data_IF_906867604808
#
_entry.id   IF_906867604808
#
_cell.length_a   1.000
_cell.length_b   1.000
_cell.length_c   1.000
_cell.angle_alpha   90.00
_cell.angle_beta   90.00
_cell.angle_gamma   90.00
#
_symmetry.space_group_name_H-M   'P 1'
#
loop_
_entity.id
_entity.type
_entity.pdbx_description
1 polymer ?
#
# COMPACT_ATOMS: atom_id res chain seq x y z
N UNK A 1 -5.92 -18.81 7.43
CA UNK A 1 -4.81 -18.06 6.42
C UNK A 1 -4.86 -18.93 5.47
N UNK A 2 -4.68 -20.19 5.41
CA UNK A 2 -4.95 -21.20 3.98
C UNK A 2 -5.98 -20.32 3.26
N UNK A 3 -7.41 -20.41 3.64
CA UNK A 3 -8.39 -19.84 3.06
C UNK A 3 -7.75 -18.66 1.91
N UNK A 4 -7.57 -17.39 2.88
CA UNK A 4 -6.50 -16.38 2.50
C UNK A 4 -5.56 -15.89 1.46
N UNK A 5 -5.03 -17.17 1.27
CA UNK A 5 -4.07 -17.23 0.12
C UNK A 5 -4.16 -18.18 -1.27
N UNK A 6 -5.30 -18.77 -0.45
CA UNK A 6 -6.10 -19.69 -1.74
C UNK A 6 -6.86 -18.47 -2.37
N UNK A 7 -7.40 -17.48 -2.04
CA UNK A 7 -8.25 -16.65 -2.26
C UNK A 7 -7.43 -14.86 -2.98
N UNK A 8 -6.05 -15.34 -2.63
CA UNK A 8 -5.07 -14.07 -3.32
C UNK A 8 -4.78 -14.97 -4.59
N UNK A 9 -4.65 -16.44 -4.54
CA UNK A 9 -4.43 -16.86 -5.94
C UNK A 9 -5.07 -16.43 -7.11
N UNK A 10 -6.81 -15.88 -6.81
CA UNK A 10 -7.30 -15.54 -7.74
C UNK A 10 -7.11 -14.46 -7.89
N UNK A 11 -7.43 -13.40 -6.98
CA UNK A 11 -7.45 -12.15 -6.81
C UNK A 11 -6.36 -11.01 -7.40
N UNK A 12 -5.34 -11.68 -7.25
CA UNK A 12 -3.55 -10.92 -7.66
C UNK A 12 -3.70 -10.58 -9.33
N UNK A 13 -3.97 -11.99 -9.48
CA UNK A 13 -3.78 -11.98 -11.38
C UNK A 13 -5.21 -11.18 -11.82
N UNK A 14 -6.46 -10.76 -11.06
CA UNK A 14 -7.32 -10.06 -11.28
C UNK A 14 -6.91 -8.82 -11.47
N UNK A 15 -6.37 -8.14 -10.31
CA UNK A 15 -6.25 -6.93 -10.38
C UNK A 15 -5.04 -6.67 -11.34
N UNK A 16 -4.07 -7.93 -11.27
CA UNK A 16 -2.77 -7.40 -12.65
C UNK A 16 -3.75 -7.22 -13.91
N UNK A 17 -4.49 -8.00 -14.54
CA UNK A 17 -5.17 -8.06 -15.29
C UNK A 17 -6.01 -6.57 -15.81
N UNK A 18 -6.67 -5.74 -14.20
CA UNK A 18 -7.32 -4.40 -14.64
C UNK A 18 -6.21 -3.59 -14.43
N UNK A 19 -5.42 -3.64 -13.67
CA UNK A 19 -4.14 -2.51 -13.84
C UNK A 19 -3.46 -2.71 -15.69
N UNK A 20 -3.00 -3.81 -16.04
CA UNK A 20 -2.93 -3.92 -17.52
C UNK A 20 -3.65 -3.27 -18.90
N UNK A 21 -4.93 -3.45 -18.30
CA UNK A 21 -6.36 -3.00 -18.94
C UNK A 21 -6.23 -1.39 -18.79
N UNK A 22 -6.07 -1.11 -17.96
CA UNK A 22 -6.28 0.62 -17.43
C UNK A 22 -4.70 1.36 -18.47
N UNK A 23 -3.69 0.55 -18.52
CA UNK A 23 -2.33 0.89 -18.93
C UNK A 23 -2.75 0.73 -20.42
N UNK A 24 -3.25 -0.46 -21.32
CA UNK A 24 -3.47 -0.58 -22.54
C UNK A 24 -4.22 0.53 -23.01
N UNK A 25 -5.67 0.48 -22.30
CA UNK A 25 -6.79 1.98 -22.08
C UNK A 25 -5.88 3.16 -23.09
N UNK A 26 -5.07 3.49 -21.64
CA UNK A 26 -4.37 4.92 -21.79
C UNK A 26 -3.57 4.48 -22.96
N UNK A 27 -2.89 3.52 -23.12
CA UNK A 27 -2.34 3.62 -24.72
C UNK A 27 -3.04 3.74 -25.65
N UNK A 28 -4.18 3.22 -25.79
CA UNK A 28 -5.13 3.53 -27.27
C UNK A 28 -5.56 4.34 -27.31
N UNK A 29 -5.95 5.44 -26.10
CA UNK A 29 -6.56 6.75 -26.17
C UNK A 29 -5.43 7.88 -26.06
N UNK A 30 -4.00 7.37 -26.16
CA UNK A 30 -3.41 8.60 -25.88
C UNK A 30 -3.10 9.31 -25.07
N UNK A 31 -3.66 9.07 -23.72
CA UNK A 31 -3.89 10.02 -22.51
C UNK A 31 -3.46 9.04 -21.21
N UNK A 32 -2.16 8.60 -21.43
CA UNK A 32 -1.38 7.51 -20.75
C UNK A 32 -1.35 8.40 -18.91
N UNK A 33 -2.07 7.54 -17.62
CA UNK A 33 -1.58 7.87 -16.69
C UNK A 33 -0.73 6.80 -15.59
N UNK A 34 -0.42 6.13 -15.78
CA UNK A 34 0.58 5.50 -15.48
C UNK A 34 2.35 6.39 -15.96
N UNK A 35 2.92 5.55 -14.58
CA UNK A 35 4.42 6.32 -15.52
C UNK A 35 4.81 4.69 -14.73
N UNK A 36 5.89 4.34 -15.33
CA UNK A 36 6.73 2.94 -14.75
C UNK A 36 7.25 2.76 -13.88
N UNK A 37 7.75 3.66 -13.08
CA UNK A 37 8.49 3.67 -11.61
C UNK A 37 7.30 4.07 -10.62
N UNK A 38 6.57 4.41 -10.94
CA UNK A 38 5.33 4.87 -10.02
C UNK A 38 4.68 3.43 -9.51
N UNK A 39 4.47 2.93 -10.74
CA UNK A 39 3.88 2.17 -11.43
C UNK A 39 4.55 0.63 -10.24
N UNK A 40 5.78 0.29 -10.76
CA UNK A 40 6.09 -0.59 -10.28
C UNK A 40 6.31 -0.34 -8.50
N UNK A 41 6.61 0.18 -8.07
CA UNK A 41 6.87 1.19 -6.59
C UNK A 41 5.33 0.83 -6.22
N UNK A 42 3.94 1.25 -6.72
CA UNK A 42 2.95 0.89 -6.03
C UNK A 42 2.56 -0.81 -5.95
N UNK A 43 2.83 -0.93 -7.15
CA UNK A 43 2.39 -2.52 -7.75
C UNK A 43 3.17 -3.18 -6.07
N UNK A 44 4.78 -3.07 -5.76
CA UNK A 44 5.47 -3.74 -5.00
C UNK A 44 4.83 -3.35 -3.64
N UNK A 45 4.54 -2.28 -3.37
CA UNK A 45 3.65 -1.93 -2.27
C UNK A 45 2.56 -2.87 -1.90
N UNK A 46 1.93 -3.16 -2.80
CA UNK A 46 0.59 -4.36 -2.70
C UNK A 46 1.39 -5.75 -2.18
N UNK A 47 2.52 -5.65 -2.81
CA UNK A 47 2.69 -7.59 -2.20
C UNK A 47 3.70 -6.99 -1.26
N UNK A 48 4.31 -6.50 -0.47
CA UNK A 48 4.88 -6.32 0.82
C UNK A 48 3.69 -6.35 1.70
N UNK A 49 2.75 -5.55 1.37
CA UNK A 49 1.46 -5.69 2.36
C UNK A 49 1.20 -7.26 2.50
N UNK A 50 0.52 -7.89 1.45
CA UNK A 50 -0.03 -9.12 1.19
C UNK A 50 1.20 -10.32 1.90
N UNK A 51 2.43 -10.28 1.95
CA UNK A 51 3.08 -10.98 2.34
C UNK A 51 3.18 -10.48 4.00
N UNK A 52 3.17 -9.29 4.29
CA UNK A 52 2.73 -8.92 5.61
C UNK A 52 1.31 -9.36 6.65
N UNK A 53 0.49 -9.51 5.95
CA UNK A 53 -0.89 -9.60 5.86
C UNK A 53 -1.13 -11.31 5.91
N UNK A 54 -0.32 -11.65 4.80
CA UNK A 54 -0.73 -13.47 4.84
C UNK A 54 0.17 -14.44 5.93
N UNK A 55 1.11 -13.80 6.60
CA UNK A 55 1.81 -14.23 7.46
C UNK A 55 1.84 -13.74 8.83
N UNK A 56 0.47 -13.22 9.31
CA UNK A 56 -0.25 -13.08 10.65
C UNK A 56 0.88 -11.70 11.04
N UNK A 57 1.80 -10.93 10.71
CA UNK A 57 2.26 -10.52 11.55
C UNK A 57 1.96 -8.97 12.16
N UNK A 58 0.32 -8.73 12.17
CA UNK A 58 -0.42 -7.76 12.77
C UNK A 58 -1.01 -8.38 13.97
N UNK A 59 -0.98 -7.67 15.21
CA UNK A 59 -0.88 -7.82 16.46
C UNK A 59 -2.38 -7.20 16.42
N UNK A 60 -3.41 -7.79 16.81
CA UNK A 60 -4.59 -7.56 16.80
C UNK A 60 -5.47 -7.19 18.58
N UNK A 61 -5.67 -5.82 18.84
CA UNK A 61 -5.61 -5.50 20.36
C UNK A 61 -6.87 -6.35 20.38
N UNK A 62 -7.53 -6.60 20.51
CA UNK A 62 -9.14 -6.91 20.43
C UNK A 62 -9.31 -7.04 18.77
N UNK A 63 -9.73 -8.81 19.06
CA UNK A 63 -10.25 -9.64 18.02
C UNK A 63 -12.12 -9.52 17.89
N UNK A 64 -12.77 -9.40 16.60
CA UNK A 64 -14.09 -9.42 16.34
C UNK A 64 -14.90 -10.51 17.37
N UNK A 65 -14.72 -11.68 16.70
CA UNK A 65 -15.01 -12.54 17.53
C UNK A 65 -14.81 -12.95 19.52
N UNK A 66 -14.01 -11.81 20.22
CA UNK A 66 -13.81 -11.61 21.51
C UNK A 66 -14.96 -10.42 21.64
N UNK A 67 -15.03 -9.65 20.77
CA UNK A 67 -16.16 -8.74 21.01
C UNK A 67 -17.53 -9.15 21.22
N UNK A 68 -18.13 -10.21 20.02
CA UNK A 68 -19.38 -10.87 20.61
C UNK A 68 -18.92 -11.83 21.68
N UNK A 69 -18.37 -12.77 21.48
CA UNK A 69 -18.19 -13.57 23.24
C UNK A 69 -18.82 -13.43 23.88
N UNK A 70 -18.63 -11.97 24.11
CA UNK A 70 -17.78 -11.74 25.67
C UNK A 70 -19.28 -10.07 25.66
N UNK A 71 -19.57 -9.33 24.86
CA UNK A 71 -20.30 -8.35 24.84
C UNK A 71 -21.48 -8.30 24.25
N UNK A 72 -21.68 -9.02 23.09
CA UNK A 72 -23.06 -9.40 22.85
C UNK A 72 -24.45 -9.50 23.14
N UNK A 73 -25.66 -8.64 23.32
CA UNK A 73 -26.81 -8.84 23.91
C UNK A 73 -27.59 -9.02 23.24
N UNK A 74 -27.29 -9.82 22.05
CA UNK A 74 -28.22 -10.68 21.04
C UNK A 74 -27.36 -11.82 20.62
N UNK A 75 -28.49 -13.05 20.20
CA UNK A 75 -27.66 -14.11 19.66
C UNK A 75 -28.51 -13.44 18.20
N UNK A 76 -27.90 -13.31 17.00
CA UNK A 76 -28.26 -13.32 15.75
C UNK A 76 -27.84 -14.09 14.33
N UNK A 77 -28.48 -14.68 13.86
CA UNK A 77 -28.74 -15.79 13.02
C UNK A 77 -28.44 -14.78 11.80
N UNK A 78 -27.38 -15.54 10.80
CA UNK A 78 -27.18 -15.14 9.73
C UNK A 78 -28.13 -15.18 8.16
N UNK A 79 -28.26 -14.04 8.13
CA UNK A 79 -29.82 -13.88 7.21
C UNK A 79 -29.27 -12.58 6.44
N UNK A 80 -29.73 -12.80 5.38
CA UNK A 80 -29.75 -12.07 4.20
C UNK A 80 -29.29 -10.34 4.64
N UNK A 81 -30.33 -10.05 5.30
CA UNK A 81 -30.86 -8.72 5.83
C UNK A 81 -29.30 -8.62 7.22
N UNK A 82 -28.91 -9.36 7.56
CA UNK A 82 -27.74 -8.98 8.50
C UNK A 82 -26.52 -8.79 7.43
N UNK A 83 -26.51 -9.56 6.90
CA UNK A 83 -25.25 -9.08 5.58
C UNK A 83 -25.25 -8.01 5.07
N UNK A 84 -26.38 -7.58 4.80
CA UNK A 84 -26.75 -5.92 4.27
C UNK A 84 -26.22 -4.84 5.38
N UNK A 85 -26.68 -5.13 6.56
CA UNK A 85 -26.47 -4.16 7.81
C UNK A 85 -25.20 -4.24 8.18
N UNK A 86 -24.62 -5.69 8.19
CA UNK A 86 -23.24 -5.47 8.73
C UNK A 86 -22.06 -5.16 7.47
N UNK A 87 -22.62 -5.08 6.46
CA UNK A 87 -21.75 -4.14 4.80
C UNK A 87 -21.66 -2.58 5.69
N UNK A 88 -22.98 -2.39 5.40
CA UNK A 88 -23.00 -1.04 6.48
C UNK A 88 -22.47 -0.60 7.04
N UNK A 89 -22.38 -0.89 8.66
CA UNK A 89 -21.79 -1.34 9.72
C UNK A 89 -19.63 -1.59 8.73
N UNK A 90 -19.44 -2.24 8.54
CA UNK A 90 -18.20 -2.19 8.37
C UNK A 90 -17.75 -0.91 7.37
N UNK A 91 -18.70 -0.26 6.50
CA UNK A 91 -18.64 1.07 6.16
C UNK A 91 -18.28 2.30 6.84
N UNK A 92 -19.16 2.14 7.16
CA UNK A 92 -19.18 3.52 8.66
C UNK A 92 -18.34 3.26 9.64
N UNK A 93 -17.89 1.78 9.70
CA UNK A 93 -16.27 1.86 10.39
C UNK A 93 -15.34 2.29 9.72
N UNK A 94 -15.36 2.10 8.52
CA UNK A 94 -14.34 2.29 7.81
C UNK A 94 -14.27 3.85 7.60
N UNK A 95 -15.21 4.51 7.36
CA UNK A 95 -15.62 6.25 7.38
C UNK A 95 -14.54 6.72 8.89
N UNK A 96 -15.22 6.20 9.59
CA UNK A 96 -14.19 6.55 10.98
C UNK A 96 -12.55 6.35 10.99
N UNK A 97 -12.44 4.85 10.74
CA UNK A 97 -11.08 4.16 10.29
C UNK A 97 -10.57 5.34 9.54
N UNK A 98 -10.98 5.80 8.32
CA UNK A 98 -10.30 7.04 7.20
C UNK A 98 -10.32 8.27 7.51
N UNK A 99 -11.20 9.03 8.90
CA UNK A 99 -10.88 9.89 9.09
C UNK A 99 -10.03 10.05 10.46
N UNK A 100 -9.95 9.09 11.07
CA UNK A 100 -8.86 9.00 11.89
C UNK A 100 -7.33 9.23 11.34
N UNK A 101 -7.33 8.43 10.34
CA UNK A 101 -5.92 8.38 9.37
C UNK A 101 -5.81 9.59 9.15
N UNK A 102 -6.81 10.44 8.52
CA UNK A 102 -6.56 11.83 7.73
C UNK A 102 -6.12 12.62 9.24
N UNK A 103 -6.70 12.31 9.96
CA UNK A 103 -6.95 13.39 11.67
C UNK A 103 -6.02 13.28 12.57
N UNK A 104 -5.23 12.40 12.64
CA UNK A 104 -4.35 11.96 13.91
C UNK A 104 -2.93 11.30 13.56
N UNK A 105 -1.74 11.94 13.66
CA UNK A 105 -0.59 11.96 13.61
C UNK A 105 -0.49 9.90 13.79
N UNK A 106 -0.64 9.39 14.48
CA UNK A 106 -0.08 7.55 14.64
C UNK A 106 -1.08 7.01 13.13
N UNK A 107 -2.45 7.39 13.40
CA UNK A 107 -3.06 6.55 12.41
C UNK A 107 -2.84 7.31 10.66
N UNK A 108 -2.30 8.33 10.99
CA UNK A 108 -1.66 8.73 9.53
C UNK A 108 -0.78 8.16 8.58
N UNK A 109 -0.08 7.41 9.84
CA UNK A 109 1.09 6.51 9.58
C UNK A 109 1.15 5.70 8.59
N UNK A 110 -0.37 4.93 8.95
CA UNK A 110 -0.89 3.70 8.22
C UNK A 110 -1.57 3.81 7.23
N UNK A 111 -1.71 5.32 6.83
CA UNK A 111 -2.25 5.59 5.92
C UNK A 111 -1.50 6.33 4.71
N UNK A 112 -0.87 7.38 4.90
CA UNK A 112 0.20 8.11 4.53
C UNK A 112 0.61 7.27 3.25
N UNK A 113 1.16 6.11 2.87
CA UNK A 113 2.04 5.04 1.62
C UNK A 113 0.48 5.61 0.42
N UNK A 114 -0.90 5.39 1.20
CA UNK A 114 -1.80 5.31 0.02
C UNK A 114 -1.65 6.40 -0.95
N UNK A 115 -1.77 7.24 -0.15
CA UNK A 115 -2.00 9.10 -0.85
C UNK A 115 -0.46 9.65 -1.77
N UNK A 116 0.54 8.32 -0.99
CA UNK A 116 1.79 8.91 -1.31
C UNK A 116 2.74 8.70 -3.08
N UNK A 117 1.83 8.23 -3.85
CA UNK A 117 1.69 8.46 -5.47
C UNK A 117 1.38 9.93 -5.73
N UNK A 118 2.25 10.37 -6.48
CA UNK A 118 1.87 11.47 -7.24
C UNK A 118 1.07 11.40 -8.47
N UNK A 119 1.10 10.05 -8.99
CA UNK A 119 -0.15 9.88 -9.75
C UNK A 119 -1.29 9.07 -9.49
N UNK A 120 -2.53 9.03 -10.27
CA UNK A 120 -3.63 8.37 -9.72
C UNK A 120 -3.90 7.48 -10.91
N UNK A 121 -4.16 6.08 -10.45
CA UNK A 121 -4.68 5.08 -11.60
C UNK A 121 -4.86 4.05 -10.44
N UNK A 122 -5.13 2.98 -11.03
CA UNK A 122 -5.36 1.04 -10.64
C UNK A 122 -4.20 0.91 -9.86
N UNK A 123 -2.54 1.60 -10.41
CA UNK A 123 -1.82 0.95 -9.20
C UNK A 123 -1.82 1.46 -8.00
N UNK A 124 -1.88 2.98 -8.25
CA UNK A 124 -2.24 3.75 -6.60
C UNK A 124 -2.74 3.23 -5.78
N UNK A 125 -4.51 2.38 -5.98
CA UNK A 125 -4.76 1.61 -4.79
C UNK A 125 -4.00 0.75 -4.02
N UNK A 126 -2.95 0.22 -4.80
CA UNK A 126 -2.54 -1.05 -4.43
C UNK A 126 -1.13 -0.66 -3.51
N UNK A 127 -1.06 0.46 -2.84
CA UNK A 127 -0.30 1.16 -1.90
C UNK A 127 -0.95 0.76 -0.90
N UNK A 128 -0.95 0.37 -0.19
CA UNK A 128 -1.17 -0.22 1.30
C UNK A 128 -0.22 -0.48 2.21
N UNK A 129 -0.52 -0.27 3.22
CA UNK A 129 0.59 -0.41 4.80
C UNK A 129 1.09 -1.39 5.49
N UNK A 130 2.21 -1.80 5.56
CA UNK A 130 3.30 -2.64 6.10
C UNK A 130 3.38 -1.97 7.86
N UNK A 131 3.13 -0.42 8.12
CA UNK A 131 3.61 0.03 9.24
C UNK A 131 1.99 -0.24 10.24
N UNK A 132 0.94 -0.39 9.85
CA UNK A 132 0.10 -1.35 10.73
C UNK A 132 0.13 -2.54 11.60
N UNK A 133 1.13 -2.48 12.32
CA UNK A 133 1.48 -3.85 12.32
C UNK A 133 0.29 -3.96 13.80
N UNK A 134 -0.44 -2.90 14.82
CA UNK A 134 -1.27 -2.98 15.67
C UNK A 134 -2.68 -2.84 14.95
N UNK A 135 -3.67 -3.81 15.63
CA UNK A 135 -5.06 -3.97 14.60
C UNK A 135 -6.02 -3.91 15.48
N UNK A 136 -6.43 -2.48 15.35
CA UNK A 136 -7.77 -2.24 16.16
C UNK A 136 -9.32 -1.84 15.10
N UNK A 137 -9.03 -1.97 14.23
CA UNK A 137 -10.66 -1.83 13.23
C UNK A 137 -11.57 -2.90 14.14
N UNK A 138 -11.59 -4.19 14.50
CA UNK A 138 -12.64 -3.97 15.07
C UNK A 138 -13.40 -3.69 16.56
N UNK A 139 -12.74 -2.83 16.74
CA UNK A 139 -13.49 -1.72 17.95
C UNK A 139 -13.94 -0.59 17.45
N UNK A 140 -13.86 -0.41 15.86
CA UNK A 140 -15.04 0.83 15.44
C UNK A 140 -16.11 -0.20 15.08
N UNK A 141 -16.29 -1.62 14.74
CA UNK A 141 -17.69 -2.36 14.44
C UNK A 141 -18.11 -2.61 15.97
N UNK A 142 -17.67 -2.64 17.40
CA UNK A 142 -18.56 -2.32 18.25
C UNK A 142 -19.90 -2.33 18.42
N UNK A 143 -20.54 -1.84 17.30
CA UNK A 143 -21.98 -1.45 17.47
C UNK A 143 -22.40 -2.75 16.71
N UNK A 144 -21.61 -3.35 15.56
CA UNK A 144 -21.86 -5.11 15.19
C UNK A 144 -22.07 -5.95 16.19
N UNK A 145 -21.27 -5.95 16.82
CA UNK A 145 -20.55 -6.37 18.09
C UNK A 145 -21.91 -6.78 19.23
N UNK A 146 -21.98 -5.91 19.69
CA UNK A 146 -23.27 -5.43 20.85
C UNK A 146 -24.52 -6.07 20.01
N UNK A 147 -24.53 -5.96 19.16
CA UNK A 147 -26.02 -6.79 18.36
C UNK A 147 -25.93 -8.13 18.44
N UNK A 148 -24.77 -8.66 18.13
CA UNK A 148 -24.55 -9.70 17.95
C UNK A 148 -24.22 -10.23 16.50
N UNK A 149 -23.63 -9.74 15.85
CA UNK A 149 -23.58 -9.74 14.15
C UNK A 149 -22.69 -11.17 14.43
N UNK A 150 -22.99 -12.04 13.32
CA UNK A 150 -21.64 -13.68 13.33
C UNK A 150 -20.53 -12.78 13.12
N UNK A 151 -19.11 -13.35 13.50
CA UNK A 151 -18.10 -13.43 12.99
C UNK A 151 -17.73 -14.01 11.37
N UNK A 152 -18.80 -14.77 11.02
CA UNK A 152 -18.13 -15.51 10.05
C UNK A 152 -19.43 -14.19 8.66
N UNK A 153 -20.06 -13.40 9.01
CA UNK A 153 -20.30 -12.60 8.21
C UNK A 153 -19.46 -11.46 7.94
N UNK A 154 -18.93 -10.98 8.81
CA UNK A 154 -17.66 -9.73 8.87
C UNK A 154 -16.74 -10.72 8.10
N UNK A 155 -16.25 -11.61 8.50
CA UNK A 155 -15.02 -12.45 8.07
C UNK A 155 -15.37 -12.67 6.46
N UNK A 156 -16.60 -12.90 5.70
CA UNK A 156 -16.77 -12.78 4.52
C UNK A 156 -16.76 -11.16 3.81
N UNK A 157 -17.50 -10.47 4.60
CA UNK A 157 -18.05 -8.88 3.78
C UNK A 157 -16.37 -8.33 4.20
N UNK A 158 -15.50 -8.29 5.07
CA UNK A 158 -13.92 -7.83 5.04
C UNK A 158 -13.55 -7.58 3.52
N UNK A 159 -13.52 -8.64 3.19
CA UNK A 159 -12.57 -8.48 2.14
C UNK A 159 -13.00 -8.18 0.55
N UNK A 160 -14.39 -8.16 0.32
CA UNK A 160 -15.38 -7.29 -0.17
C UNK A 160 -15.81 -6.03 -0.30
N UNK A 161 -15.96 -5.37 0.34
CA UNK A 161 -15.77 -4.20 0.64
C UNK A 161 -14.45 -3.64 0.47
N UNK A 162 -13.30 -4.25 0.53
CA UNK A 162 -11.72 -3.99 0.39
C UNK A 162 -11.63 -3.78 -0.97
N UNK A 163 -12.76 -5.01 -1.80
CA UNK A 163 -12.52 -5.29 -3.11
C UNK A 163 -13.22 -4.09 -3.97
N UNK A 164 -14.84 -3.46 -2.95
CA UNK A 164 -15.07 -2.83 -3.56
C UNK A 164 -14.93 -0.76 -3.88
N UNK A 165 -13.27 -1.29 -3.01
CA UNK A 165 -13.02 0.15 -2.96
C UNK A 165 -12.30 0.41 -4.49
N UNK A 166 -11.56 -0.62 -5.04
CA UNK A 166 -10.75 -0.97 -6.08
C UNK A 166 -10.99 -0.26 -7.26
N UNK A 167 -12.07 -0.09 -7.76
CA UNK A 167 -12.29 0.24 -8.93
C UNK A 167 -12.47 1.90 -9.50
N UNK A 168 -12.56 2.65 -8.23
CA UNK A 168 -12.87 3.84 -8.27
C UNK A 168 -11.56 4.55 -8.29
N UNK A 169 -9.95 4.02 -8.36
CA UNK A 169 -8.80 4.68 -8.51
C UNK A 169 -8.46 5.03 -10.10
N UNK A 170 -9.03 6.03 -10.63
CA UNK A 170 -8.96 5.93 -11.74
C UNK A 170 -9.29 8.02 -12.54
N UNK A 171 -8.68 7.86 -13.42
CA UNK A 171 -8.70 8.93 -14.26
C UNK A 171 -9.61 9.37 -15.09
N UNK A 172 -9.83 8.14 -16.00
CA UNK A 172 -10.55 7.91 -17.08
C UNK A 172 -12.05 8.16 -17.50
N UNK A 173 -12.57 7.39 -15.58
CA UNK A 173 -14.05 7.50 -15.33
C UNK A 173 -14.21 9.39 -15.19
N UNK A 174 -15.36 10.24 -15.68
CA UNK A 174 -15.33 11.10 -15.64
C UNK A 174 -16.36 11.24 -14.21
N UNK A 175 -17.51 12.51 -13.86
CA UNK A 175 -18.59 12.38 -13.24
C UNK A 175 -19.74 11.22 -13.40
N UNK A 176 -20.26 10.79 -12.01
CA UNK A 176 -21.21 9.57 -12.59
C UNK A 176 -22.47 10.15 -11.92
N UNK A 177 -22.78 11.81 -12.08
CA UNK A 177 -24.11 12.54 -11.81
C UNK A 177 -24.95 11.59 -10.64
N UNK A 178 -26.25 11.31 -10.54
CA UNK A 178 -26.88 10.64 -9.10
C UNK A 178 -25.96 9.80 -8.24
N UNK A 179 -25.45 9.03 -9.22
CA UNK A 179 -24.90 7.86 -8.27
C UNK A 179 -23.36 8.25 -7.58
N UNK A 180 -23.18 9.97 -7.24
CA UNK A 180 -22.51 10.49 -6.94
C UNK A 180 -22.93 11.08 -4.92
N UNK A 181 -24.00 10.79 -5.29
CA UNK A 181 -24.69 10.51 -3.59
C UNK A 181 -24.72 9.49 -2.70
N UNK A 182 -24.60 8.18 -3.50
CA UNK A 182 -24.45 6.78 -2.61
C UNK A 182 -23.64 6.62 -2.28
N UNK A 183 -23.33 6.30 -3.49
CA UNK A 183 -21.63 5.44 -3.64
C UNK A 183 -20.39 6.71 -4.18
N UNK A 184 -19.54 6.05 -3.52
CA UNK A 184 -17.93 6.84 -3.74
C UNK A 184 -17.88 5.92 -5.20
N UNK A 185 -17.74 7.48 -6.07
CA UNK A 185 -17.11 7.58 -7.46
C UNK A 185 -15.84 7.94 -7.62
N UNK A 186 -15.24 7.59 -9.01
CA UNK A 186 -13.51 7.79 -9.42
C UNK A 186 -13.49 9.69 -9.02
N UNK A 187 -14.34 10.54 -9.43
CA UNK A 187 -14.45 11.92 -9.39
C UNK A 187 -14.11 11.99 -7.69
N UNK A 188 -14.95 11.77 -6.83
CA UNK A 188 -14.82 12.01 -5.59
C UNK A 188 -13.94 11.57 -5.30
N UNK A 189 -13.27 10.45 -5.28
CA UNK A 189 -11.51 9.70 -5.06
C UNK A 189 -10.63 10.16 -5.90
N UNK A 190 -11.04 11.16 -6.66
CA UNK A 190 -9.82 11.92 -6.94
C UNK A 190 -9.60 13.26 -6.28
N UNK A 191 -10.38 13.43 -5.63
CA UNK A 191 -10.59 14.58 -4.56
C UNK A 191 -10.17 14.29 -3.29
N UNK A 192 -10.26 12.98 -2.97
CA UNK A 192 -9.71 12.65 -1.80
C UNK A 192 -8.07 12.39 -1.98
N UNK A 193 -7.65 11.86 -3.08
CA UNK A 193 -6.15 12.13 -2.85
C UNK A 193 -5.23 13.38 -3.24
N UNK A 194 -6.20 14.16 -3.46
CA UNK A 194 -5.55 15.74 -4.12
C UNK A 194 -5.01 16.69 -2.79
N UNK A 195 -4.20 16.79 -3.08
CA UNK A 195 -3.49 18.25 -2.10
C UNK A 195 -3.49 19.35 -2.22
N UNK A 196 -4.94 19.54 -3.53
CA UNK A 196 -5.31 20.94 -3.15
C UNK A 196 -5.58 21.06 -2.32
N UNK A 197 -5.56 22.88 -1.73
CA UNK A 197 -6.15 23.15 -0.44
C UNK A 197 -7.54 23.35 -0.58
N UNK A 198 -8.34 23.25 -1.93
CA UNK A 198 -9.68 22.94 -1.95
C UNK A 198 -10.30 21.86 -1.22
N UNK A 199 -9.61 20.37 -1.73
CA UNK A 199 -9.83 19.23 -1.54
C UNK A 199 -9.27 18.47 -0.41
N UNK A 200 -8.06 18.88 0.10
CA UNK A 200 -7.37 18.25 1.06
C UNK A 200 -7.89 18.27 2.44
N UNK A 201 -8.12 16.58 3.12
CA UNK A 201 -8.91 15.69 4.24
C UNK A 201 -10.51 16.18 3.89
N UNK A 202 -11.02 15.90 2.49
CA UNK A 202 -12.34 15.50 1.91
C UNK A 202 -12.74 14.31 1.25
N UNK A 203 -13.72 14.19 1.46
CA UNK A 203 -14.49 12.67 0.77
C UNK A 203 -13.88 11.30 1.47
N UNK A 204 -13.68 11.21 2.21
CA UNK A 204 -13.79 9.44 3.63
C UNK A 204 -14.10 8.62 3.35
N UNK A 205 -14.90 8.56 3.00
CA UNK A 205 -16.08 7.34 2.65
C UNK A 205 -15.36 6.43 1.95
N UNK A 206 -15.60 5.02 2.33
CA UNK A 206 -14.83 4.12 0.97
C UNK A 206 -15.78 3.66 0.19
N UNK A 207 -17.15 3.07 0.67
CA UNK A 207 -18.15 2.45 -0.22
C UNK A 207 -19.63 3.18 -0.43
N UNK A 208 -20.12 4.21 0.59
CA UNK A 208 -20.87 5.15 0.54
C UNK A 208 -20.92 5.99 1.14
N UNK A 209 -20.65 7.36 0.10
CA UNK A 209 -20.11 8.92 0.06
C UNK A 209 -21.96 9.68 0.96
N UNK A 210 -22.77 8.70 1.52
CA UNK A 210 -23.27 9.43 2.17
C UNK A 210 -22.81 10.06 3.78
N UNK A 211 -21.73 9.03 4.13
CA UNK A 211 -21.01 9.52 5.58
C UNK A 211 -20.71 10.63 5.46
N UNK A 212 -20.02 11.13 3.77
CA UNK A 212 -19.11 12.40 4.01
C UNK A 212 -20.23 13.67 4.03
N UNK A 213 -21.04 13.48 3.46
CA UNK A 213 -22.66 14.69 3.32
C UNK A 213 -22.57 14.84 4.55
N UNK A 214 -23.55 13.30 5.54
CA UNK A 214 -23.68 13.55 6.84
C UNK A 214 -22.77 13.97 8.22
N UNK A 215 -21.52 14.37 7.97
CA UNK A 215 -20.09 14.35 8.90
C UNK A 215 -19.31 15.30 8.33
N UNK A 216 -19.73 16.08 7.27
CA UNK A 216 -19.22 17.27 6.41
C UNK A 216 -18.13 17.54 5.58
N UNK A 217 -17.49 16.20 5.63
CA UNK A 217 -16.04 15.90 4.96
C UNK A 217 -16.40 15.98 3.06
N UNK A 218 -17.51 15.88 2.45
CA UNK A 218 -17.80 15.88 1.36
C UNK A 218 -17.21 17.16 0.51
N UNK A 219 -16.70 17.31 -1.00
CA UNK A 219 -16.28 17.84 -1.68
C UNK A 219 -16.51 17.52 -3.15
N UNK A 220 -17.11 18.24 -3.82
CA UNK A 220 -17.08 18.02 -5.34
C UNK A 220 -15.83 17.94 -6.05
N UNK A 221 -15.76 17.57 -7.34
CA UNK A 221 -14.64 17.78 -8.11
C UNK A 221 -14.70 18.91 -8.93
N UNK A 222 -14.05 20.24 -8.74
CA UNK A 222 -14.67 21.02 -9.24
C UNK A 222 -14.07 21.18 -10.91
N UNK A 223 -14.67 21.89 -11.99
CA UNK A 223 -14.22 22.08 -13.26
C UNK A 223 -12.86 22.92 -13.75
N UNK A 224 -13.05 23.86 -12.59
CA UNK A 224 -11.80 24.75 -12.83
C UNK A 224 -10.70 24.39 -11.68
N UNK A 225 -10.68 23.27 -11.32
CA UNK A 225 -9.66 23.12 -9.92
C UNK A 225 -8.95 21.83 -10.53
N UNK A 226 -8.07 21.47 -10.83
CA UNK A 226 -7.33 20.38 -11.41
C UNK A 226 -6.96 19.71 -10.39
N UNK A 227 -7.15 18.31 -9.84
CA UNK A 227 -6.27 17.55 -8.77
C UNK A 227 -5.06 17.46 -9.08
N UNK A 228 -4.43 17.67 -7.93
CA UNK A 228 -3.10 17.56 -8.07
C UNK A 228 -2.73 16.06 -6.21
N UNK A 229 -2.25 15.28 -6.90
CA UNK A 229 -1.68 13.89 -5.79
C UNK A 229 -0.32 13.85 -5.49
N UNK A 230 -0.33 13.24 -4.28
CA UNK A 230 0.77 12.96 -3.70
C UNK A 230 0.34 13.31 -2.12
N UNK A 231 1.31 13.74 -1.34
CA UNK A 231 1.60 14.58 0.13
C UNK A 231 2.35 15.39 0.40
N UNK A 232 1.40 16.51 1.42
CA UNK A 232 2.06 17.39 1.46
C UNK A 232 3.77 17.52 1.56
N UNK A 233 3.96 16.84 2.16
CA UNK A 233 5.05 15.99 2.48
C UNK A 233 5.81 14.56 1.52
N UNK A 234 6.45 15.28 0.05
CA UNK A 234 6.82 14.09 -0.85
C UNK A 234 8.00 13.18 -0.21
N UNK A 235 7.42 11.61 -1.04
CA UNK A 235 8.09 10.63 -0.48
C UNK A 235 9.76 10.54 -0.84
N UNK A 236 9.41 10.99 -1.94
CA UNK A 236 11.19 11.40 -2.59
C UNK A 236 12.32 10.05 -2.79
N UNK A 237 11.22 9.14 -3.05
CA UNK A 237 11.94 7.36 -3.14
C UNK A 237 10.82 6.45 -3.79
N UNK A 238 11.36 5.89 -4.78
CA UNK A 238 10.56 4.86 -5.23
C UNK A 238 10.02 3.50 -4.21
N UNK A 239 11.02 3.23 -2.65
CA UNK A 239 10.77 2.42 -2.20
C UNK A 239 9.80 2.36 -1.01
N UNK A 240 8.54 1.41 -1.42
CA UNK A 240 7.22 1.30 -0.88
C UNK A 240 7.64 0.68 0.97
N UNK A 241 8.90 0.22 1.06
CA UNK A 241 8.78 0.19 2.61
C UNK A 241 9.68 1.21 3.13
N UNK A 242 10.23 2.35 2.81
CA UNK A 242 10.86 3.42 3.09
C UNK A 242 9.94 4.30 3.59
N UNK A 243 8.67 4.34 2.46
CA UNK A 243 7.61 5.53 2.61
C UNK A 243 7.08 5.43 4.00
N UNK A 244 6.34 3.93 4.16
CA UNK A 244 5.73 3.42 5.02
C UNK A 244 6.29 3.81 6.46
N UNK A 245 7.72 4.03 6.63
CA UNK A 245 7.97 4.58 7.83
C UNK A 245 8.44 6.04 8.05
N UNK A 246 8.54 6.52 6.75
CA UNK A 246 8.98 8.39 7.04
C UNK A 246 8.39 8.90 7.82
N UNK A 247 6.69 8.97 7.39
CA UNK A 247 5.94 9.70 8.70
C UNK A 247 6.36 9.24 10.33
N UNK A 248 6.34 8.16 10.65
CA UNK A 248 6.35 7.80 11.73
C UNK A 248 8.33 8.09 12.25
N UNK A 249 9.12 8.08 11.65
CA UNK A 249 10.74 8.36 11.79
C UNK A 249 10.59 10.44 12.18
N UNK A 250 9.75 10.93 11.27
CA UNK A 250 9.31 12.05 11.18
C UNK A 250 9.16 12.74 13.13
N UNK A 251 7.97 11.80 13.51
CA UNK A 251 7.55 12.10 14.71
C UNK A 251 8.52 11.39 15.92
N UNK A 252 8.84 10.72 15.54
CA UNK A 252 9.89 10.04 16.81
C UNK A 252 11.59 11.21 16.58
N UNK A 253 12.06 11.66 15.55
CA UNK A 253 12.98 12.43 15.77
C UNK A 253 11.92 14.06 16.34
N UNK A 254 11.03 13.92 16.11
CA UNK A 254 10.56 15.71 16.80
C UNK A 254 10.40 14.98 18.48
N UNK A 255 9.57 13.97 18.41
CA UNK A 255 9.43 13.90 19.67
C UNK A 255 10.56 13.84 20.83
N UNK A 256 11.85 13.05 20.26
CA UNK A 256 13.40 12.79 20.88
C UNK A 256 13.60 14.31 21.24
N UNK A 257 13.56 15.30 20.10
CA UNK A 257 14.04 16.57 20.07
C UNK A 257 13.17 17.98 20.99
N UNK A 258 12.17 17.53 21.11
CA UNK A 258 11.39 18.68 21.83
C UNK A 258 12.02 18.39 23.33
N UNK A 259 11.89 19.73 24.00
CA UNK A 259 11.98 20.00 25.09
C UNK A 259 10.67 19.49 26.49
N UNK A 260 10.04 19.56 25.61
CA UNK A 260 8.36 19.35 26.34
C UNK A 260 8.50 18.22 26.76
N UNK A 261 8.44 17.76 28.15
CA UNK A 261 7.72 16.18 28.22
C UNK A 261 6.76 15.95 27.61
N UNK A 262 5.00 16.63 27.91
CA UNK A 262 4.13 16.38 27.29
C UNK A 262 4.33 16.76 26.06
N UNK A 263 4.81 17.03 25.07
CA UNK A 263 4.90 16.88 23.78
C UNK A 263 5.67 15.53 23.14
N UNK A 264 6.44 15.45 23.54
CA UNK A 264 6.90 13.78 23.52
C UNK A 264 6.22 12.66 24.08
N UNK A 265 4.90 12.64 24.18
CA UNK A 265 3.69 12.17 24.67
C UNK A 265 2.51 12.05 23.87
N UNK A 266 2.38 13.63 23.63
CA UNK A 266 0.99 13.54 23.00
C UNK A 266 1.25 13.96 21.55
N UNK A 267 2.21 14.18 20.69
CA UNK A 267 2.74 14.36 19.32
C UNK A 267 2.15 13.21 18.49
N UNK A 268 2.17 12.05 18.96
CA UNK A 268 1.37 10.76 18.76
C UNK A 268 -0.56 10.73 18.25
N UNK A 269 -0.81 11.97 19.28
CA UNK A 269 -2.37 11.35 19.02
C UNK A 269 -3.14 12.87 18.39
N UNK A 270 -1.81 14.47 18.62
CA UNK A 270 -2.26 15.17 17.96
C UNK A 270 -2.91 15.16 16.56
N UNK A 271 -3.02 16.19 15.89
CA UNK A 271 -3.64 16.47 14.59
C UNK A 271 -2.48 16.37 13.87
N UNK A 272 -3.04 15.46 12.70
CA UNK A 272 -1.54 15.16 11.47
C UNK A 272 -1.19 16.26 11.28
N UNK A 273 -0.14 16.44 10.78
CA UNK A 273 1.23 17.79 10.44
C UNK A 273 1.52 18.56 11.86
N UNK A 274 0.71 18.61 13.16
CA UNK A 274 0.94 19.06 14.51
C UNK A 274 2.40 18.79 14.76
N UNK A 275 3.12 19.52 15.13
CA UNK A 275 4.06 19.41 15.44
C UNK A 275 4.76 20.66 16.86
N UNK A 276 6.03 19.93 17.68
CA UNK A 276 6.04 21.16 18.63
C UNK A 276 6.75 21.90 18.36
N UNK A 277 6.07 23.21 19.18
CA UNK A 277 6.56 24.31 18.87
C UNK A 277 8.06 24.74 19.06
N UNK A 278 8.84 24.52 20.22
CA UNK A 278 10.36 24.26 20.13
C UNK A 278 10.76 23.37 19.09
N UNK A 279 10.03 22.70 18.60
CA UNK A 279 10.95 21.73 17.08
C UNK A 279 10.64 22.39 15.85
N UNK A 280 9.98 22.86 15.44
CA UNK A 280 9.39 23.85 14.38
C UNK A 280 10.84 24.50 14.16
N UNK A 281 10.56 25.57 15.00
CA UNK A 281 11.81 26.90 14.78
C UNK A 281 13.19 25.97 14.16
N UNK A 282 13.54 25.03 14.90
CA UNK A 282 14.98 24.44 15.42
C UNK A 282 14.96 23.56 14.19
N UNK A 283 14.18 22.30 13.68
CA UNK A 283 14.25 21.71 12.84
C UNK A 283 13.23 21.87 11.48
N UNK A 284 13.32 22.82 10.63
CA UNK A 284 12.46 23.09 9.63
C UNK A 284 12.20 21.60 9.17
N UNK A 285 10.97 21.35 8.38
CA UNK A 285 10.64 20.39 7.13
C UNK A 285 9.99 21.31 6.16
N UNK A 286 10.21 20.76 4.99
CA UNK A 286 9.90 21.18 3.81
C UNK A 286 8.27 20.65 3.75
N UNK A 287 7.61 21.58 3.25
CA UNK A 287 6.15 20.91 2.52
C UNK A 287 5.87 21.62 1.93
N UNK A 288 4.68 21.38 0.80
CA UNK A 288 4.73 21.24 -0.21
C UNK A 288 3.45 22.95 0.35
N UNK A 289 3.68 24.12 -0.66
CA UNK A 289 3.28 25.35 -0.29
C UNK A 289 2.08 25.51 -1.38
N UNK A 290 2.51 25.31 -2.49
CA UNK A 290 1.98 25.80 -3.90
C UNK A 290 1.82 23.62 -5.21
N UNK A 291 1.06 23.53 -4.97
CA UNK A 291 0.48 22.04 -5.03
C UNK A 291 0.32 22.49 -7.00
N UNK A 292 0.17 23.35 -7.42
CA UNK A 292 0.03 23.29 -8.85
C UNK A 292 1.26 23.64 -9.62
N UNK A 293 2.14 23.96 -8.68
CA UNK A 293 3.69 24.29 -9.61
C UNK A 293 4.73 23.11 -8.93
N UNK A 294 4.35 22.79 -7.94
CA UNK A 294 5.58 21.42 -7.62
C UNK A 294 5.79 20.27 -8.40
N UNK A 295 7.26 20.23 -8.46
CA UNK A 295 8.34 19.14 -9.21
C UNK A 295 7.87 17.80 -8.51
N UNK A 296 6.79 16.60 -9.96
CA UNK A 296 6.60 16.04 -9.07
C UNK A 296 7.96 15.08 -9.10
N UNK A 297 8.21 14.41 -8.21
CA UNK A 297 9.66 12.68 -7.80
C UNK A 297 9.89 12.16 -9.47
N UNK A 298 11.30 12.33 -9.81
CA UNK A 298 12.09 11.16 -10.78
C UNK A 298 13.17 11.26 -10.77
N UNK A 299 13.17 10.21 -11.14
CA UNK A 299 14.74 9.66 -11.10
C UNK A 299 15.14 9.39 -12.59
N UNK A 300 14.20 9.47 -13.55
CA UNK A 300 14.65 9.58 -14.84
C UNK A 300 15.31 8.37 -15.67
N UNK A 301 15.21 7.27 -15.37
CA UNK A 301 15.92 5.76 -15.21
C UNK A 301 15.55 5.60 -17.02
N UNK A 302 17.14 4.96 -17.02
CA UNK A 302 17.00 4.40 -18.29
C UNK A 302 16.09 3.59 -18.78
N UNK A 303 15.98 2.92 -20.10
CA UNK A 303 14.84 2.28 -20.53
C UNK A 303 15.39 0.65 -19.78
N UNK A 304 16.65 0.49 -19.97
CA UNK A 304 17.09 -1.14 -19.83
C UNK A 304 16.96 -0.81 -17.92
N UNK A 305 17.30 0.24 -17.33
CA UNK A 305 16.89 -0.36 -15.70
C UNK A 305 15.27 -0.06 -15.36
N UNK A 306 14.33 0.43 -16.08
CA UNK A 306 13.02 0.70 -16.29
C UNK A 306 12.72 -1.14 -16.90
N UNK A 307 13.07 -1.90 -17.42
CA UNK A 307 12.79 -3.35 -17.51
C UNK A 307 13.44 -4.47 -16.72
N UNK A 308 14.22 -4.08 -16.10
CA UNK A 308 15.37 -4.53 -14.66
C UNK A 308 14.55 -4.83 -13.92
N UNK A 309 13.86 -3.28 -13.13
CA UNK A 309 12.76 -3.12 -11.86
C UNK A 309 11.32 -3.60 -12.44
N UNK A 310 10.91 -3.51 -13.43
CA UNK A 310 9.67 -4.56 -14.22
C UNK A 310 9.75 -6.17 -14.05
N UNK A 311 11.31 -6.73 -14.16
CA UNK A 311 11.43 -7.84 -14.22
C UNK A 311 11.77 -8.58 -12.86
N UNK A 312 12.09 -7.42 -12.05
CA UNK A 312 12.33 -7.87 -10.36
C UNK A 312 10.92 -7.66 -9.93
N UNK A 313 10.36 -7.05 -10.04
CA UNK A 313 8.78 -7.09 -9.32
C UNK A 313 8.26 -8.24 -10.05
N UNK A 314 7.87 -8.66 -11.38
CA UNK A 314 7.38 -10.03 -12.07
C UNK A 314 8.06 -11.35 -11.19
N UNK A 315 9.64 -11.13 -11.26
CA UNK A 315 9.85 -12.18 -10.45
C UNK A 315 9.80 -12.49 -8.78
N UNK A 316 9.42 -10.90 -8.22
CA UNK A 316 8.87 -11.09 -7.06
C UNK A 316 7.52 -11.89 -7.01
N UNK A 317 6.59 -11.58 -7.80
CA UNK A 317 5.45 -11.77 -7.80
C UNK A 317 5.34 -12.86 -7.92
N UNK A 318 5.99 -14.05 -8.85
CA UNK A 318 6.11 -15.46 -9.17
C UNK A 318 6.21 -15.85 -7.87
N UNK A 319 7.54 -15.41 -7.54
CA UNK A 319 8.08 -16.27 -5.44
C UNK A 319 6.47 -16.06 -4.82
N UNK A 320 6.14 -14.87 -4.70
CA UNK A 320 4.64 -14.78 -3.63
C UNK A 320 3.72 -15.74 -4.05
N UNK A 321 3.16 -15.76 -5.35
CA UNK A 321 1.84 -16.79 -5.81
C UNK A 321 2.62 -18.37 -5.80
N UNK A 322 3.59 -18.84 -5.77
CA UNK A 322 4.66 -19.84 -5.64
C UNK A 322 4.05 -19.61 -4.46
N UNK A 323 4.64 -19.14 -3.27
CA UNK A 323 4.64 -19.31 -1.66
C UNK A 323 2.73 -19.47 -1.32
N UNK A 324 2.49 -18.78 -2.09
CA UNK A 324 0.98 -19.30 -1.79
C UNK A 324 0.06 -20.11 -1.86
N UNK A 325 0.65 -20.83 -3.27
CA UNK A 325 0.00 -22.34 -3.63
C UNK A 325 0.68 -23.50 -2.94
N UNK A 326 1.99 -23.22 -2.37
CA UNK A 326 2.49 -23.91 -0.99
C UNK A 326 2.36 -23.73 0.19
N UNK A 327 1.20 -22.74 0.49
CA UNK A 327 1.55 -22.16 1.64
C UNK A 327 1.00 -23.49 3.03
N UNK A 328 0.29 -24.52 2.83
CA UNK A 328 -0.20 -25.38 3.22
C UNK A 328 1.20 -26.51 3.62
N UNK A 329 2.19 -26.58 2.70
CA UNK A 329 3.34 -27.47 2.66
C UNK A 329 4.53 -26.99 3.28
N UNK A 330 4.28 -25.62 3.08
CA UNK A 330 5.68 -25.01 3.89
C UNK A 330 5.34 -24.72 5.44
N UNK A 331 6.35 -24.94 6.45
CA UNK A 331 6.56 -24.81 7.92
C UNK A 331 6.22 -23.12 7.92
N UNK A 332 5.89 -22.57 9.17
CA UNK A 332 5.35 -21.19 9.48
C UNK A 332 7.73 -20.70 9.72
N UNK A 333 7.57 -21.45 9.82
CA UNK A 333 9.25 -20.59 10.37
C UNK A 333 9.66 -20.30 8.83
N UNK A 334 9.69 -21.21 7.81
CA UNK A 334 10.25 -21.20 6.09
C UNK A 334 9.50 -20.52 5.47
N UNK A 335 7.89 -19.98 5.74
CA UNK A 335 7.31 -19.55 5.45
C UNK A 335 7.69 -17.53 5.76
N UNK A 336 8.41 -17.56 7.21
CA UNK A 336 8.76 -16.34 7.55
C UNK A 336 10.08 -16.07 6.85
N UNK A 337 10.86 -16.78 6.54
CA UNK A 337 12.26 -16.54 6.01
C UNK A 337 11.80 -16.53 4.62
N UNK A 338 11.10 -17.05 3.47
CA UNK A 338 10.67 -16.91 1.96
C UNK A 338 10.24 -15.48 2.34
N UNK A 339 9.17 -15.10 2.96
CA UNK A 339 8.55 -14.03 2.90
C UNK A 339 9.79 -12.71 3.51
N UNK A 340 10.56 -12.61 4.02
CA UNK A 340 11.86 -11.91 4.34
C UNK A 340 12.64 -12.09 2.99
N UNK A 341 13.24 -12.94 2.02
CA UNK A 341 13.44 -13.40 0.82
C UNK A 341 13.11 -11.93 -0.43
N UNK A 342 11.61 -12.53 -0.04
CA UNK A 342 10.68 -11.53 -1.30
C UNK A 342 11.01 -10.10 -1.03
N UNK A 343 10.92 -9.62 0.58
CA UNK A 343 10.74 -8.42 0.99
C UNK A 343 12.16 -7.53 0.91
N UNK A 344 13.05 -8.13 1.06
CA UNK A 344 14.91 -7.88 0.87
C UNK A 344 14.84 -7.57 -1.05
N UNK A 345 14.24 -8.65 -1.49
CA UNK A 345 14.27 -8.13 -2.51
C UNK A 345 13.30 -7.25 -3.89
N UNK A 346 11.88 -6.87 -2.75
CA UNK A 346 11.39 -6.01 -3.11
C UNK A 346 11.81 -4.48 -2.55
N UNK A 347 12.73 -4.71 -0.87
CA UNK A 347 13.37 -3.40 -1.01
C UNK A 347 14.54 -3.22 -1.70
N UNK A 348 15.56 -4.36 -2.37
CA UNK A 348 16.69 -3.91 -3.29
C UNK A 348 16.58 -3.52 -4.24
N UNK A 349 15.26 -3.80 -5.09
CA UNK A 349 15.10 -3.31 -6.72
C UNK A 349 14.55 -1.89 -6.45
N UNK A 350 13.67 -1.81 -5.68
CA UNK A 350 12.85 -0.64 -5.40
C UNK A 350 13.74 0.37 -5.01
N UNK A 351 14.59 0.25 -4.03
CA UNK A 351 15.80 1.51 -3.91
C UNK A 351 16.74 1.63 -4.85
N UNK A 352 17.10 0.72 -5.97
CA UNK A 352 17.60 0.61 -7.37
C UNK A 352 17.50 1.70 -7.84
N UNK A 353 15.99 1.77 -8.11
CA UNK A 353 14.99 2.60 -9.04
C UNK A 353 15.62 4.06 -8.46
N UNK A 354 15.91 4.13 -7.17
CA UNK A 354 16.52 5.38 -6.54
C UNK A 354 18.02 5.50 -6.73
N UNK A 355 18.81 5.00 -7.46
CA UNK A 355 20.30 4.37 -7.39
C UNK A 355 20.70 4.47 -5.89
N UNK A 356 20.01 4.13 -4.87
CA UNK A 356 20.16 4.29 -3.42
C UNK A 356 21.65 3.11 -3.50
N UNK A 357 22.72 3.43 -2.96
CA UNK A 357 23.63 2.64 -2.76
C UNK A 357 23.67 1.91 -1.98
N UNK A 358 22.37 1.84 -0.34
CA UNK A 358 22.32 0.84 0.45
C UNK A 358 21.94 -0.45 0.25
N UNK A 359 20.90 -0.28 -1.31
CA UNK A 359 19.94 -1.60 -2.32
C UNK A 359 21.46 -2.39 -1.72
N UNK A 360 22.76 -2.54 -2.18
CA UNK A 360 23.63 -3.46 -2.45
C UNK A 360 24.13 -4.33 -1.09
N UNK A 361 23.54 -3.78 0.09
CA UNK A 361 23.79 -4.58 1.46
C UNK A 361 22.56 -5.55 1.60
N UNK A 362 21.41 -5.12 0.87
CA UNK A 362 19.70 -5.74 1.45
C UNK A 362 20.09 -6.99 0.26
N UNK A 363 20.53 -6.53 -1.03
CA UNK A 363 21.17 -7.46 -2.15
C UNK A 363 22.11 -8.84 -1.82
N UNK A 364 23.32 -8.05 -1.27
CA UNK A 364 23.82 -9.21 -0.44
C UNK A 364 23.37 -9.94 0.35
N UNK A 365 22.65 -9.49 1.23
CA UNK A 365 21.88 -10.35 2.35
C UNK A 365 21.22 -11.43 1.72
N UNK A 366 19.87 -10.78 1.00
CA UNK A 366 19.05 -11.30 0.11
C UNK A 366 20.02 -12.96 -0.79
N UNK A 367 20.94 -12.40 -1.41
CA UNK A 367 22.06 -13.91 -2.04
C UNK A 367 22.11 -14.57 -0.83
N UNK A 368 22.77 -14.19 0.16
CA UNK A 368 23.42 -15.02 1.11
C UNK A 368 22.08 -15.99 1.34
N UNK A 369 21.20 -15.33 1.96
CA UNK A 369 19.79 -16.27 2.62
C UNK A 369 19.48 -17.07 1.40
N UNK A 370 19.44 -16.65 0.12
CA UNK A 370 18.76 -17.90 -0.85
C UNK A 370 19.73 -18.52 -1.17
N UNK A 371 21.34 -18.38 -1.10
CA UNK A 371 21.72 -19.51 -1.63
C UNK A 371 22.20 -20.47 -0.25
N UNK A 372 22.23 -20.09 0.92
CA UNK A 372 22.02 -20.48 1.61
C UNK A 372 21.17 -21.71 2.27
N UNK A 373 19.79 -21.58 1.74
CA UNK A 373 18.35 -22.21 1.74
C UNK A 373 19.01 -23.18 0.26
N UNK A 374 19.20 -22.65 -0.89
CA UNK A 374 19.37 -23.90 -1.64
C UNK A 374 20.72 -24.87 -1.48
N UNK A 375 21.47 -24.12 -0.80
CA UNK A 375 22.69 -25.19 -0.19
C UNK A 375 22.37 -26.10 1.04
N UNK A 376 21.15 -25.80 1.62
CA UNK A 376 20.82 -27.29 2.71
C UNK A 376 19.58 -27.88 2.24
N UNK A 377 18.78 -27.33 1.42
CA UNK A 377 17.54 -27.93 1.03
C UNK A 377 17.75 -28.54 -0.19
N UNK A 378 18.78 -28.12 -1.25
CA UNK A 378 19.10 -28.61 -3.10
C UNK A 378 17.54 -28.12 -4.09
N UNK A 379 16.78 -27.33 -3.17
CA UNK A 379 15.51 -26.90 -3.34
C UNK A 379 15.15 -25.39 -2.65
N UNK A 380 13.85 -25.11 -3.68
CA UNK A 380 13.57 -23.96 -3.15
C UNK A 380 11.87 -24.07 -2.73
N UNK A 381 11.95 -24.32 -1.34
CA UNK A 381 10.64 -24.27 -0.83
C UNK A 381 9.97 -25.41 -1.50
N UNK A 382 10.00 -26.85 -2.09
CA UNK A 382 9.15 -27.22 -2.85
C UNK A 382 9.16 -27.17 -4.32
N UNK A 383 9.56 -26.17 -5.02
CA UNK A 383 9.60 -25.98 -6.18
C UNK A 383 10.29 -26.86 -7.18
N UNK A 384 11.28 -27.62 -7.09
CA UNK A 384 12.21 -29.19 -7.36
C UNK A 384 11.18 -30.15 -7.60
N UNK A 385 9.46 -29.91 -7.55
CA UNK A 385 9.03 -31.10 -7.69
C UNK A 385 7.97 -31.09 -9.18
N UNK A 386 8.11 -29.49 -9.36
CA UNK A 386 7.60 -29.07 -10.04
C UNK A 386 8.26 -28.65 -11.54
N UNK A 387 10.10 -28.73 -11.53
CA UNK A 387 10.38 -27.98 -11.97
C UNK A 387 12.09 -28.66 -11.64
N UNK A 388 12.59 -29.60 -12.32
CA UNK A 388 13.59 -30.45 -12.20
C UNK A 388 15.12 -29.06 -12.00
N UNK A 389 15.04 -27.96 -12.98
CA UNK A 389 15.59 -27.38 -12.89
C UNK A 389 15.57 -25.70 -11.85
N UNK A 390 14.89 -26.37 -10.86
CA UNK A 390 14.33 -25.20 -10.07
C UNK A 390 15.19 -24.32 -9.26
N UNK A 391 16.63 -24.87 -8.57
CA UNK A 391 17.89 -24.72 -8.02
C UNK A 391 18.79 -23.83 -9.14
N UNK A 392 18.90 -24.79 -10.21
CA UNK A 392 19.68 -23.95 -11.05
C UNK A 392 18.77 -22.36 -11.52
N UNK A 393 17.71 -22.35 -11.72
CA UNK A 393 16.76 -21.28 -12.09
C UNK A 393 17.02 -19.50 -10.74
N UNK A 394 16.57 -20.50 -9.76
CA UNK A 394 16.98 -19.63 -8.51
C UNK A 394 17.73 -19.37 -8.17
N UNK A 395 19.38 -20.29 -8.42
CA UNK A 395 20.55 -19.51 -8.29
C UNK A 395 21.28 -18.66 -9.25
N UNK A 396 20.73 -18.96 -10.74
CA UNK A 396 21.11 -17.63 -11.58
C UNK A 396 20.13 -16.78 -11.34
N UNK A 397 18.61 -16.84 -10.82
CA UNK A 397 18.51 -15.48 -10.73
C UNK A 397 19.16 -14.77 -9.61
N UNK A 398 19.69 -14.87 -8.28
CA UNK A 398 20.06 -14.55 -7.23
C UNK A 398 21.52 -13.87 -7.68
N UNK A 399 22.18 -14.76 -8.42
CA UNK A 399 23.54 -14.11 -8.89
C UNK A 399 23.57 -12.83 -10.15
N UNK A 400 22.42 -13.45 -10.70
CA UNK A 400 22.21 -12.16 -12.03
C UNK A 400 21.40 -11.08 -11.22
N UNK A 401 20.52 -11.03 -10.45
CA UNK A 401 20.00 -10.00 -9.47
C UNK A 401 20.93 -9.40 -8.74
N UNK A 402 22.30 -9.72 -7.84
CA UNK A 402 23.01 -8.96 -7.35
C UNK A 402 24.03 -8.54 -8.69
N UNK A 403 24.43 -9.16 -10.07
CA UNK A 403 25.39 -8.35 -10.78
C UNK A 403 24.47 -7.37 -11.30
N UNK A 404 23.00 -7.70 -11.75
CA UNK A 404 22.71 -6.72 -12.26
C UNK A 404 22.45 -5.17 -11.61
N UNK A 405 22.21 -5.43 -9.89
CA UNK A 405 22.35 -4.27 -9.24
C UNK A 405 23.20 -3.57 -9.05
N UNK A 406 24.32 -4.64 -9.14
CA UNK A 406 26.25 -3.37 -9.13
C UNK A 406 26.41 -2.91 -10.37
N UNK A 407 25.89 -3.42 -11.86
CA UNK A 407 25.86 -2.84 -13.21
C UNK A 407 25.14 -1.34 -12.92
N UNK A 408 23.64 -1.58 -12.94
CA UNK A 408 22.46 -0.49 -12.98
C UNK A 408 23.02 0.85 -11.59
N UNK A 409 23.94 0.25 -10.31
CA UNK A 409 24.54 1.22 -9.33
C UNK A 409 25.60 2.04 -9.98
N UNK A 410 26.32 1.16 -10.57
CA UNK A 410 28.07 1.93 -10.66
C UNK A 410 28.41 1.64 -12.36
N UNK A 411 28.03 1.27 -12.89
CA UNK A 411 28.48 0.82 -14.31
C UNK A 411 27.34 1.75 -15.38
N UNK A 412 26.03 2.00 -15.23
CA UNK A 412 25.49 2.32 -16.54
C UNK A 412 25.04 3.60 -16.25
N UNK A 413 25.64 4.00 -17.21
CA UNK A 413 26.31 5.72 -17.84
C UNK A 413 24.86 6.53 -17.58
N UNK A 414 24.53 7.40 -16.62
CA UNK A 414 23.45 8.22 -17.20
C UNK A 414 23.09 9.14 -18.01
N UNK A 415 24.44 9.42 -19.18
CA UNK A 415 24.73 10.35 -20.22
C UNK A 415 23.55 9.86 -21.18
N UNK A 416 23.21 8.43 -21.45
CA UNK A 416 22.54 8.47 -22.81
C UNK A 416 20.49 9.30 -22.19
N UNK A 417 20.56 9.74 -21.61
CA UNK A 417 19.05 10.23 -20.90
C UNK A 417 18.59 11.31 -21.42
N UNK A 418 19.40 12.37 -22.40
CA UNK A 418 18.89 13.63 -23.06
C UNK A 418 18.10 13.74 -23.95
N UNK A 419 18.01 12.35 -24.64
CA UNK A 419 17.35 12.28 -25.85
C UNK A 419 16.07 11.36 -25.84
N UNK A 420 15.66 11.25 -25.10
CA UNK A 420 14.32 10.87 -24.69
C UNK A 420 12.79 11.17 -24.27
N UNK A 421 13.42 12.68 -23.42
CA UNK A 421 12.20 13.65 -22.70
C UNK A 421 11.62 14.39 -23.24
N UNK A 422 11.30 13.94 -24.62
CA UNK A 422 10.00 14.85 -25.54
C UNK A 422 9.14 13.77 -25.96
N UNK A 423 8.09 13.25 -25.60
CA UNK A 423 6.44 13.63 -26.02
C UNK A 423 5.63 13.38 -25.02
#
# INVERSE_FOLDING_TARGET
METYAKALLYAIPFFVVLVLFEIGYGHFVKKQKHRAMDTISSLSSGLTNIIKDSLGLVIIIVSYPFLVNNLALFEIKATWLVYVIAFIAIDFGSYWNHRLSHKVNIFWNQHVIHHSSEEFNLACALRQSISNLIGYFPILLFPAALLGVPHEVIALLAPVHLFAQFWYHTQYIGKLGWLEYILVTPSQHRVHHAINPEYIDKNLAAVFCVWDRMFGTFQEELEDVTPVYGVLKPANTWNPILINFQHLWRLCVDAWHTRNFKDKLRIWFMPTGWRPADVVDRIPRESIEDPYNFEKYRTNPSIALTYWSGFQLLFSLGLLLFMFYNFTNISTVLLLIYGLIVFLGIYSYTSLMDKDKYTIIFETIKLILGCYILWNTADWFGLAQYIDSATYIMLTYFISSYIGTIYFLYFEDDSGLKALSVD
#
